data_IF_339537784689
#
_entry.id   IF_339537784689
#
_cell.length_a   1.000
_cell.length_b   1.000
_cell.length_c   1.000
_cell.angle_alpha   90.00
_cell.angle_beta   90.00
_cell.angle_gamma   90.00
#
_symmetry.space_group_name_H-M   'P 1'
#
loop_
_entity.id
_entity.type
_entity.pdbx_description
1 polymer ?
#
# COMPACT_ATOMS: atom_id res chain seq x y z
N UNK A 1 -2.06 10.62 -4.91
CA UNK A 1 -1.89 9.40 -4.53
C UNK A 1 -1.02 8.44 -6.44
N UNK A 2 -0.93 8.87 -6.96
CA UNK A 2 -0.35 8.29 -8.19
C UNK A 2 0.61 8.22 -7.87
N UNK A 3 1.79 9.14 -7.55
CA UNK A 3 2.88 8.60 -7.04
C UNK A 3 3.17 7.71 -6.44
N UNK A 4 3.01 7.21 -5.03
CA UNK A 4 2.97 6.29 -4.34
C UNK A 4 2.47 4.86 -4.91
N UNK A 5 1.25 4.89 -5.33
CA UNK A 5 1.03 3.95 -6.23
C UNK A 5 1.91 3.12 -7.06
N UNK A 6 2.36 4.32 -7.81
CA UNK A 6 3.36 3.61 -9.44
C UNK A 6 4.69 3.20 -8.54
N UNK A 7 5.69 3.48 -7.03
CA UNK A 7 6.48 3.03 -6.42
C UNK A 7 6.70 1.77 -6.58
N UNK A 8 7.90 1.61 -7.37
CA UNK A 8 8.65 -0.10 -7.89
C UNK A 8 9.01 -0.56 -6.11
N UNK A 9 9.93 0.46 -5.21
CA UNK A 9 10.44 0.38 -4.01
C UNK A 9 9.46 -0.32 -2.55
N UNK A 10 8.23 -0.51 -2.70
CA UNK A 10 7.53 -1.14 -2.07
C UNK A 10 7.67 -2.73 -2.03
N UNK A 11 7.89 -3.10 -0.70
CA UNK A 11 8.57 -4.13 -0.68
C UNK A 11 7.41 -5.41 -0.96
N UNK A 12 7.50 -6.76 -1.14
CA UNK A 12 6.48 -7.79 -1.71
C UNK A 12 7.26 -8.80 -0.58
N UNK A 13 6.00 -9.79 -0.66
CA UNK A 13 6.44 -11.38 0.01
C UNK A 13 7.80 -11.82 -0.25
N UNK A 14 9.03 -12.06 0.54
CA UNK A 14 10.54 -12.49 0.28
C UNK A 14 11.09 -11.30 0.29
N UNK A 15 10.74 -10.45 -0.23
CA UNK A 15 11.99 -9.42 0.12
C UNK A 15 11.82 -8.85 1.79
N UNK A 16 13.79 -8.58 2.41
CA UNK A 16 13.96 -8.26 3.36
C UNK A 16 12.96 -7.14 4.24
N UNK A 17 12.58 -6.26 3.80
CA UNK A 17 11.62 -5.43 3.62
C UNK A 17 10.11 -5.44 4.06
N UNK A 18 9.77 -7.06 3.69
CA UNK A 18 8.98 -6.71 3.89
C UNK A 18 8.19 -7.75 5.40
N UNK A 19 7.30 -6.95 5.90
CA UNK A 19 7.02 -7.09 7.16
C UNK A 19 6.20 -8.26 7.48
N UNK A 20 5.62 -9.05 6.59
CA UNK A 20 4.87 -10.29 7.39
C UNK A 20 5.23 -11.50 6.18
N UNK A 21 6.39 -11.74 6.24
CA UNK A 21 7.49 -12.89 5.42
C UNK A 21 6.78 -14.09 6.31
N UNK A 22 6.25 -13.91 7.50
CA UNK A 22 6.12 -15.29 8.46
C UNK A 22 4.57 -15.79 7.98
N UNK A 23 3.98 -14.91 7.51
CA UNK A 23 2.38 -14.82 7.35
C UNK A 23 2.52 -15.34 5.27
N UNK A 24 3.12 -14.70 4.45
CA UNK A 24 2.97 -14.13 3.32
C UNK A 24 4.03 -15.07 2.61
N UNK A 25 4.30 -15.99 1.57
CA UNK A 25 5.18 -16.95 0.98
C UNK A 25 5.62 -16.08 0.16
N UNK A 26 6.93 -16.07 -0.62
CA UNK A 26 7.58 -15.41 -1.64
C UNK A 26 7.31 -15.70 -3.31
N UNK A 27 7.32 -15.16 -3.84
CA UNK A 27 8.04 -15.92 -5.51
C UNK A 27 8.69 -17.14 -5.44
N UNK A 28 8.53 -17.63 -6.06
CA UNK A 28 8.84 -19.10 -5.93
C UNK A 28 9.70 -19.01 -7.47
N UNK A 29 9.60 -18.35 -8.33
CA UNK A 29 10.72 -17.56 -9.65
C UNK A 29 10.43 -16.23 -9.98
N UNK A 30 11.37 -15.66 -10.98
CA UNK A 30 11.46 -14.05 -11.79
C UNK A 30 10.43 -13.78 -12.21
N UNK A 31 9.45 -15.08 -12.77
CA UNK A 31 8.30 -14.74 -13.61
C UNK A 31 7.39 -14.60 -12.65
N UNK A 32 7.01 -14.65 -11.46
CA UNK A 32 6.04 -14.77 -10.28
C UNK A 32 6.36 -13.85 -9.56
N UNK A 33 7.55 -13.49 -9.39
CA UNK A 33 7.96 -12.13 -8.73
C UNK A 33 7.52 -10.83 -9.71
N UNK A 34 7.52 -11.02 -11.29
CA UNK A 34 7.08 -9.40 -11.64
C UNK A 34 5.81 -9.79 -11.92
N UNK A 35 5.27 -10.59 -11.84
CA UNK A 35 3.93 -10.74 -11.89
C UNK A 35 3.09 -10.51 -10.46
N UNK A 36 3.77 -10.52 -9.59
CA UNK A 36 3.83 -9.99 -8.20
C UNK A 36 3.47 -8.41 -7.56
N UNK A 37 4.50 -8.02 -8.70
CA UNK A 37 5.44 -6.83 -8.42
C UNK A 37 4.07 -5.58 -9.09
N UNK A 38 3.84 -5.94 -10.49
CA UNK A 38 2.44 -5.48 -10.96
C UNK A 38 1.36 -5.81 -10.92
N UNK A 39 0.57 -6.71 -10.39
CA UNK A 39 -0.28 -7.00 -9.39
C UNK A 39 -0.82 -6.22 -7.98
N UNK A 40 0.36 -5.97 -7.60
CA UNK A 40 -0.18 -4.82 -6.38
C UNK A 40 0.12 -4.19 -6.67
N UNK A 41 0.97 -3.29 -7.81
CA UNK A 41 0.77 -1.83 -8.06
C UNK A 41 -0.36 -1.76 -8.73
N UNK A 42 -1.14 -2.13 -9.49
CA UNK A 42 -2.26 -2.53 -10.12
C UNK A 42 -3.14 -2.19 -8.71
N UNK A 43 -3.29 -2.76 -7.86
CA UNK A 43 -4.18 -2.93 -6.40
C UNK A 43 -3.92 -2.03 -5.82
N UNK A 44 -2.61 -0.55 -5.73
CA UNK A 44 -2.56 0.20 -4.96
C UNK A 44 -2.98 1.23 -5.80
N UNK A 45 -3.30 1.43 -7.92
CA UNK A 45 -3.51 2.41 -8.02
C UNK A 45 -5.18 2.16 -8.13
N UNK A 46 -5.62 1.02 -8.12
CA UNK A 46 -7.18 1.43 -8.34
C UNK A 46 -7.42 1.17 -6.17
N UNK A 47 -6.98 0.86 -5.54
CA UNK A 47 -7.66 1.49 -4.30
C UNK A 47 -7.02 3.31 -3.68
N UNK A 48 -6.09 3.79 -4.45
CA UNK A 48 -6.06 4.86 -3.92
C UNK A 48 -6.69 6.09 -4.53
N UNK A 49 -7.50 5.20 -6.16
CA UNK A 49 -8.63 6.40 -6.56
C UNK A 49 -9.81 5.91 -5.53
N UNK A 50 -10.10 5.01 -5.69
CA UNK A 50 -11.46 4.77 -4.36
C UNK A 50 -11.41 5.35 -3.33
N UNK A 51 -10.40 4.88 -2.91
CA UNK A 51 -10.19 5.35 -1.54
C UNK A 51 -10.43 7.22 -1.27
N UNK A 52 -9.64 7.83 -2.38
CA UNK A 52 -10.23 9.24 -2.44
C UNK A 52 -11.89 10.12 -2.08
N UNK A 53 -12.21 8.90 -3.03
CA UNK A 53 -14.42 9.22 -3.11
C UNK A 53 -14.64 8.84 -1.42
N UNK A 54 -13.55 8.22 -0.45
CA UNK A 54 -14.13 7.85 0.82
C UNK A 54 -13.82 8.62 1.53
N UNK A 55 -12.24 8.97 1.79
CA UNK A 55 -11.75 10.07 2.49
C UNK A 55 -11.93 11.40 2.59
N UNK A 56 -12.61 12.06 1.12
CA UNK A 56 -12.69 13.65 1.25
C UNK A 56 -14.52 13.61 1.23
N UNK A 57 -14.45 14.90 1.67
CA UNK A 57 -16.14 15.84 1.71
C UNK A 57 -16.43 15.88 0.15
N UNK A 58 -17.62 15.53 -0.44
CA UNK A 58 -18.01 15.94 -1.91
C UNK A 58 -17.79 17.20 -2.10
N UNK A 59 -18.74 17.96 -1.23
CA UNK A 59 -19.00 19.11 -1.14
C UNK A 59 -18.09 20.35 -0.81
N UNK A 60 -16.62 19.78 -0.04
CA UNK A 60 -15.93 20.95 0.36
C UNK A 60 -14.54 20.35 0.28
N UNK A 61 -14.02 19.03 -0.55
CA UNK A 61 -12.65 18.78 -1.03
C UNK A 61 -11.98 18.29 0.44
N UNK A 62 -12.52 19.05 1.30
CA UNK A 62 -11.39 18.53 2.65
C UNK A 62 -11.50 17.17 3.46
N UNK A 63 -10.46 17.02 3.72
CA UNK A 63 -10.29 15.26 4.50
C UNK A 63 -10.72 15.29 5.58
N UNK A 64 -11.78 14.04 5.46
CA UNK A 64 -12.80 13.56 6.71
C UNK A 64 -12.62 13.37 7.98
N UNK A 65 -12.35 13.90 8.93
CA UNK A 65 -11.75 13.47 10.46
C UNK A 65 -12.11 12.46 10.82
N UNK A 66 -12.92 11.43 10.49
CA UNK A 66 -13.20 9.82 10.76
C UNK A 66 -12.08 9.08 10.49
N UNK A 67 -11.65 9.68 8.83
CA UNK A 67 -10.38 8.73 8.30
C UNK A 67 -9.38 9.23 8.77
N UNK A 68 -8.92 10.61 8.59
CA UNK A 68 -7.62 10.56 9.24
C UNK A 68 -7.28 10.28 10.42
N UNK A 69 -8.40 10.28 11.79
CA UNK A 69 -8.57 9.99 12.94
C UNK A 69 -7.12 8.38 12.59
N UNK A 70 -7.73 7.85 11.92
CA UNK A 70 -6.57 6.37 11.51
C UNK A 70 -5.03 6.65 11.25
N UNK A 71 -4.58 7.35 10.52
CA UNK A 71 -3.61 7.90 10.04
C UNK A 71 -2.09 7.56 10.80
N UNK A 72 -2.32 7.48 12.04
CA UNK A 72 -1.15 7.13 13.14
C UNK A 72 -1.13 5.60 13.63
N UNK A 73 -2.56 4.83 13.20
CA UNK A 73 -2.81 3.30 13.73
C UNK A 73 -2.22 2.37 12.84
N UNK A 74 -1.30 1.52 13.09
CA UNK A 74 -0.57 1.16 12.19
C UNK A 74 -0.99 -0.64 12.35
N UNK A 75 -1.54 -1.10 11.68
CA UNK A 75 -2.45 -2.64 11.19
C UNK A 75 -1.52 -3.61 11.87
N UNK A 76 -1.83 -4.69 12.84
CA UNK A 76 -0.67 -5.26 13.81
C UNK A 76 0.77 -4.56 13.64
N UNK A 77 0.58 -3.25 14.17
CA UNK A 77 2.28 -2.57 14.73
C UNK A 77 3.25 -2.47 13.13
N UNK A 78 2.65 -3.14 12.28
CA UNK A 78 3.44 -3.55 11.14
C UNK A 78 3.34 -1.82 10.31
N UNK A 79 4.28 -1.90 9.14
CA UNK A 79 4.36 -0.86 8.18
C UNK A 79 4.94 -1.20 6.69
N UNK A 80 4.28 -1.31 5.76
CA UNK A 80 5.25 -1.18 4.44
C UNK A 80 5.96 -0.03 3.95
N UNK A 81 5.97 0.72 4.69
CA UNK A 81 6.78 2.18 4.27
C UNK A 81 7.95 1.93 5.11
N UNK A 82 9.03 2.17 4.80
CA UNK A 82 10.24 2.12 5.61
C UNK A 82 9.99 3.79 6.32
N UNK A 83 10.84 4.28 7.45
CA UNK A 83 10.42 5.09 8.17
C UNK A 83 11.79 6.07 6.99
N UNK A 84 11.31 7.45 6.51
CA UNK A 84 11.80 8.23 5.39
C UNK A 84 11.55 8.09 3.90
N UNK A 85 10.42 7.16 3.70
CA UNK A 85 10.18 7.70 2.28
C UNK A 85 8.57 8.00 2.74
#
# INVERSE_FOLDING_TARGET
MSAFALDRCIPIPGDQGFPMNSHFKGPANADQEEALRSYLQQLRQELGVRLCEKVFDPATDKPLKWWTSFGKRKFLDLTLIPPGM
#
